data_IF_017643285155
#
_entry.id   IF_017643285155
#
_cell.length_a   1.000
_cell.length_b   1.000
_cell.length_c   1.000
_cell.angle_alpha   90.00
_cell.angle_beta   90.00
_cell.angle_gamma   90.00
#
_symmetry.space_group_name_H-M   'P 1'
#
loop_
_entity.id
_entity.type
_entity.pdbx_description
1 polymer ?
#
# COMPACT_ATOMS: atom_id res chain seq x y z
N UNK A 1 10.99 14.44 -30.02
CA UNK A 1 10.61 14.30 -29.73
C UNK A 1 10.21 14.20 -29.59
N UNK A 2 9.95 14.46 -28.84
CA UNK A 2 9.56 14.21 -28.64
C UNK A 2 9.32 13.38 -27.99
N UNK A 3 9.37 13.24 -28.49
CA UNK A 3 9.43 12.66 -28.01
C UNK A 3 9.26 12.47 -27.28
N UNK A 4 9.77 11.76 -27.41
CA UNK A 4 9.37 10.94 -26.83
C UNK A 4 9.27 11.73 -25.49
N UNK A 5 9.83 12.41 -25.68
CA UNK A 5 9.02 12.91 -24.87
C UNK A 5 7.70 12.69 -24.19
N UNK A 6 6.85 12.50 -25.54
CA UNK A 6 5.38 11.90 -25.30
C UNK A 6 5.22 11.17 -24.31
N UNK A 7 6.03 9.92 -24.54
CA UNK A 7 6.03 8.84 -23.49
C UNK A 7 5.93 9.59 -21.92
N UNK A 8 7.05 10.29 -21.52
CA UNK A 8 7.53 10.65 -20.58
C UNK A 8 6.07 11.89 -19.83
N UNK A 9 5.05 12.29 -21.17
CA UNK A 9 4.16 12.17 -20.45
C UNK A 9 3.05 11.83 -19.25
N UNK A 10 3.31 10.43 -19.87
CA UNK A 10 2.21 9.48 -19.27
C UNK A 10 2.89 8.83 -18.02
N UNK A 11 2.58 9.11 -16.95
CA UNK A 11 2.82 8.27 -15.88
C UNK A 11 2.73 6.93 -15.70
N UNK A 12 4.24 6.49 -15.51
CA UNK A 12 4.13 4.73 -15.92
C UNK A 12 2.87 4.24 -14.54
N UNK A 13 2.36 4.68 -13.67
CA UNK A 13 1.74 3.80 -13.22
C UNK A 13 -0.06 4.52 -13.06
N UNK A 14 -0.44 5.17 -13.72
CA UNK A 14 -1.28 5.81 -14.74
C UNK A 14 -2.58 5.14 -13.75
N UNK A 15 -3.70 5.16 -13.24
CA UNK A 15 -4.76 4.81 -13.01
C UNK A 15 -5.39 3.67 -11.91
N UNK A 16 -3.46 3.46 -11.54
CA UNK A 16 -3.16 2.41 -10.48
C UNK A 16 -4.20 2.94 -9.30
N UNK A 17 -4.57 1.73 -8.76
CA UNK A 17 -5.70 2.34 -7.52
C UNK A 17 -4.68 1.91 -6.03
N UNK A 18 -4.32 2.67 -5.35
CA UNK A 18 -3.35 2.26 -4.16
C UNK A 18 -4.12 2.80 -2.66
N UNK A 19 -4.11 1.58 -1.89
CA UNK A 19 -4.44 2.18 -0.60
C UNK A 19 -3.55 2.53 0.58
N UNK A 20 -3.78 3.26 0.72
CA UNK A 20 -2.29 3.71 2.23
C UNK A 20 -2.97 3.75 3.33
N UNK A 21 -2.87 2.67 4.24
CA UNK A 21 -3.12 2.63 5.79
C UNK A 21 -2.64 3.09 6.95
N UNK A 22 -2.54 3.97 7.56
CA UNK A 22 -1.69 4.65 8.22
C UNK A 22 -2.52 5.48 9.99
N UNK A 23 -1.91 5.41 10.86
CA UNK A 23 -2.69 6.16 11.65
C UNK A 23 -1.67 7.81 11.55
N UNK A 24 -0.47 8.13 10.94
CA UNK A 24 0.17 8.63 10.88
C UNK A 24 -0.76 9.52 10.08
N UNK A 25 -0.76 10.95 9.90
CA UNK A 25 -1.18 11.50 9.04
C UNK A 25 0.10 12.13 7.84
N UNK A 26 1.01 12.03 8.62
CA UNK A 26 2.25 12.67 7.87
C UNK A 26 2.49 11.50 6.85
N UNK A 27 2.75 10.52 7.38
CA UNK A 27 2.90 9.50 6.64
C UNK A 27 1.92 8.95 5.36
N UNK A 28 0.85 9.28 5.68
CA UNK A 28 -0.29 8.98 4.41
C UNK A 28 -0.20 10.62 3.36
N UNK A 29 0.36 11.48 4.09
CA UNK A 29 0.71 12.63 3.23
C UNK A 29 1.39 12.19 2.06
N UNK A 30 2.49 11.80 2.99
CA UNK A 30 3.75 11.11 2.02
C UNK A 30 3.95 10.70 1.28
N UNK A 31 2.97 9.01 1.27
CA UNK A 31 2.62 8.19 0.74
C UNK A 31 1.83 8.60 -0.47
N UNK A 32 1.04 9.77 -0.29
CA UNK A 32 0.01 10.14 -1.24
C UNK A 32 0.26 10.98 -2.39
N UNK A 33 1.11 11.92 -1.60
CA UNK A 33 2.05 12.94 -2.50
C UNK A 33 2.60 12.18 -3.71
N UNK A 34 3.75 11.40 -3.08
CA UNK A 34 4.66 10.67 -3.97
C UNK A 34 3.92 9.80 -5.08
N UNK A 35 2.94 9.06 -4.66
CA UNK A 35 2.18 8.23 -6.05
C UNK A 35 1.39 8.71 -6.83
N UNK A 36 0.93 9.81 -6.12
CA UNK A 36 -0.19 10.84 -7.08
C UNK A 36 0.81 11.35 -8.65
N UNK A 37 1.90 11.68 -8.10
CA UNK A 37 2.77 11.81 -9.12
C UNK A 37 3.13 10.79 -10.03
N UNK A 38 3.06 9.89 -9.57
CA UNK A 38 3.27 8.99 -10.53
C UNK A 38 2.43 8.69 -11.64
N UNK A 39 0.87 9.37 -10.88
CA UNK A 39 -0.57 9.17 -11.47
C UNK A 39 -1.00 7.94 -10.82
N UNK A 40 -0.88 7.42 -9.65
CA UNK A 40 -1.85 6.51 -9.33
C UNK A 40 -2.62 7.04 -8.36
N UNK A 41 -4.22 6.75 -8.49
CA UNK A 41 -5.25 7.01 -7.57
C UNK A 41 -5.22 6.88 -6.24
N UNK A 42 -4.96 7.57 -5.08
CA UNK A 42 -4.76 7.87 -3.82
C UNK A 42 -5.96 7.33 -2.93
N UNK A 43 -5.82 6.14 -2.22
CA UNK A 43 -7.24 6.31 -1.00
C UNK A 43 -6.00 6.12 -0.15
N UNK A 44 -6.46 6.87 1.61
CA UNK A 44 -6.07 6.48 2.47
C UNK A 44 -6.64 6.38 3.81
N UNK A 45 -6.74 5.43 5.07
CA UNK A 45 -7.03 5.46 5.67
C UNK A 45 -6.17 5.31 7.20
N UNK A 46 -7.14 5.85 8.33
CA UNK A 46 -6.95 5.59 9.61
C UNK A 46 -6.65 4.86 10.09
N UNK A 47 -7.13 3.93 9.92
CA UNK A 47 -7.38 2.64 10.67
C UNK A 47 -7.73 1.01 9.85
N UNK A 48 -7.69 0.46 10.52
CA UNK A 48 -7.79 -1.33 9.43
C UNK A 48 -9.41 -0.96 9.72
N UNK A 49 -10.51 -0.43 9.85
CA UNK A 49 -12.03 -0.47 10.24
C UNK A 49 -11.77 -0.03 8.99
N UNK A 50 -11.65 1.36 8.88
CA UNK A 50 -11.55 2.30 7.64
C UNK A 50 -11.30 1.75 6.70
N UNK A 51 -10.22 0.99 6.45
CA UNK A 51 -9.16 0.34 6.03
C UNK A 51 -10.09 -0.67 4.87
N UNK A 52 -10.57 -1.59 6.32
CA UNK A 52 -11.91 -2.61 5.07
C UNK A 52 -12.87 -1.80 4.53
N UNK A 53 -13.62 -1.21 5.00
CA UNK A 53 -14.29 0.12 4.24
C UNK A 53 -13.97 -0.06 2.95
N UNK A 54 -12.91 0.92 2.68
CA UNK A 54 -11.83 1.50 1.18
C UNK A 54 -12.06 -0.02 0.54
N UNK A 55 -10.82 -0.36 1.08
CA UNK A 55 -11.58 -1.75 0.42
C UNK A 55 -12.25 -2.02 -0.60
N UNK A 56 -13.36 -2.57 0.21
CA UNK A 56 -15.06 -2.94 -0.33
C UNK A 56 -15.20 -1.88 -1.14
N UNK A 57 -15.08 -0.43 -1.09
CA UNK A 57 -15.71 0.57 -1.74
C UNK A 57 -14.63 0.90 -3.12
N UNK A 58 -13.43 0.44 -3.26
CA UNK A 58 -12.50 0.85 -3.88
C UNK A 58 -11.74 0.04 -4.68
N UNK A 59 -11.75 -1.19 -4.48
CA UNK A 59 -11.10 -2.43 -4.58
C UNK A 59 -9.90 -2.23 -5.27
N UNK A 60 -8.39 -1.76 -4.44
CA UNK A 60 -7.25 -1.48 -4.89
C UNK A 60 -6.44 -2.07 -5.39
N UNK A 61 -5.70 -1.67 -6.19
CA UNK A 61 -4.71 -2.80 -6.80
C UNK A 61 -3.92 -3.20 -5.80
N UNK A 62 -3.21 -2.54 -5.00
CA UNK A 62 -2.14 -2.53 -3.79
C UNK A 62 -2.90 -1.84 -2.35
N UNK A 63 -2.46 -2.57 -1.28
CA UNK A 63 -2.62 -1.55 -0.10
C UNK A 63 -0.87 -2.16 0.75
N UNK A 64 -0.87 -0.50 1.04
CA UNK A 64 0.20 -0.62 2.05
C UNK A 64 -0.32 -0.24 3.43
N UNK A 65 0.10 -1.27 4.61
CA UNK A 65 -1.09 -1.00 5.30
C UNK A 65 0.15 -1.18 6.95
N UNK A 66 0.18 -0.04 8.18
CA UNK A 66 1.14 -0.05 9.40
C UNK A 66 0.95 -1.27 9.73
N UNK A 67 1.67 -1.92 10.21
CA UNK A 67 1.78 -2.61 11.17
C UNK A 67 1.01 -2.09 12.88
N UNK A 68 1.16 -1.16 13.45
CA UNK A 68 1.50 -0.64 14.54
C UNK A 68 0.33 0.29 14.62
N UNK A 69 -1.23 -0.44 14.71
CA UNK A 69 -2.30 0.75 14.65
C UNK A 69 -3.49 0.14 15.76
N UNK A 70 -4.00 0.77 16.67
CA UNK A 70 -5.03 0.34 17.68
C UNK A 70 -6.15 -0.43 17.38
N UNK A 71 -6.76 -0.98 17.67
CA UNK A 71 -7.37 -2.25 18.20
C UNK A 71 -7.17 -2.93 16.94
N UNK A 72 -7.05 -2.20 15.87
CA UNK A 72 -7.07 -3.65 14.11
C UNK A 72 -5.52 -2.99 13.95
N UNK A 73 -4.70 -4.00 14.77
CA UNK A 73 -3.19 -3.98 14.10
C UNK A 73 -3.25 -4.62 12.07
N UNK A 74 -1.75 -4.08 11.38
CA UNK A 74 -1.49 -4.54 10.26
C UNK A 74 -1.51 -6.11 10.02
N UNK A 75 -1.44 -6.06 10.67
CA UNK A 75 -1.09 -7.90 11.01
C UNK A 75 -2.77 -8.86 10.96
N UNK A 76 -4.04 -8.01 11.66
CA UNK A 76 -5.24 -8.45 11.65
C UNK A 76 -5.88 -7.99 10.01
N UNK A 77 -5.39 -6.92 9.83
CA UNK A 77 -5.97 -5.84 8.86
C UNK A 77 -5.75 -6.76 7.91
N UNK A 78 -4.28 -7.14 7.48
CA UNK A 78 -3.77 -8.25 6.14
C UNK A 78 -4.87 -9.22 6.44
N UNK A 79 -4.79 -10.13 7.41
CA UNK A 79 -5.51 -11.39 7.20
C UNK A 79 -6.78 -10.68 7.56
N UNK A 80 -7.67 -10.14 7.49
CA UNK A 80 -8.77 -10.07 7.06
C UNK A 80 -9.33 -10.04 5.36
N UNK A 81 -8.73 -9.14 4.89
CA UNK A 81 -8.22 -8.68 3.33
C UNK A 81 -8.56 -10.36 2.89
N UNK A 82 -7.16 -11.03 3.28
CA UNK A 82 -6.65 -12.12 2.54
C UNK A 82 -7.68 -13.22 2.86
N UNK A 83 -8.25 -13.43 3.61
CA UNK A 83 -9.74 -14.48 3.87
C UNK A 83 -10.60 -14.44 3.23
N UNK A 84 -10.93 -12.84 2.60
CA UNK A 84 -12.08 -12.70 1.68
C UNK A 84 -11.77 -13.18 0.65
N UNK A 85 -12.60 -13.53 0.00
CA UNK A 85 -12.79 -14.84 -1.47
C UNK A 85 -12.76 -13.52 -2.62
N UNK A 86 -13.06 -11.87 -2.16
CA UNK A 86 -13.14 -11.08 -3.36
C UNK A 86 -11.63 -10.19 -3.16
N UNK A 87 -11.22 -10.26 -2.02
CA UNK A 87 -9.70 -8.60 -2.50
C UNK A 87 -8.92 -9.90 -1.70
N UNK A 88 -8.59 -11.22 -1.46
CA UNK A 88 -7.94 -11.90 -1.22
C UNK A 88 -6.34 -11.87 -2.79
N UNK A 89 -7.05 -11.51 -3.93
CA UNK A 89 -5.71 -11.52 -4.72
C UNK A 89 -4.81 -10.24 -4.74
N UNK A 90 -5.50 -9.40 -3.65
CA UNK A 90 -4.98 -7.72 -3.58
C UNK A 90 -3.36 -7.71 -2.85
N UNK A 91 -2.50 -7.47 -3.32
CA UNK A 91 -1.43 -7.78 -2.57
C UNK A 91 -0.86 -6.58 -1.89
N UNK A 92 -0.46 -7.41 -0.19
CA UNK A 92 -0.79 -6.05 0.90
C UNK A 92 0.33 -5.97 1.19
N UNK A 93 1.23 -5.26 1.24
CA UNK A 93 2.38 -4.49 2.01
C UNK A 93 2.50 -3.95 3.38
N UNK A 94 3.11 -4.40 4.48
CA UNK A 94 3.50 -3.91 5.04
C UNK A 94 4.31 -3.06 5.59
N UNK A 95 3.68 -1.86 6.27
CA UNK A 95 4.65 -0.79 6.66
C UNK A 95 5.58 -0.96 8.19
N UNK A 96 6.48 -0.67 8.19
CA UNK A 96 6.89 -1.30 9.72
C UNK A 96 7.58 0.30 10.21
N UNK A 97 7.40 0.62 11.31
CA UNK A 97 8.71 1.57 12.11
C UNK A 97 10.17 1.02 12.32
N UNK A 98 11.27 2.43 12.00
CA UNK A 98 12.50 2.22 12.06
C UNK A 98 12.93 0.82 13.21
N UNK A 99 11.89 1.13 14.61
CA UNK A 99 12.00 0.66 15.85
C UNK A 99 11.40 -0.30 15.96
N UNK A 100 10.48 -0.66 15.10
CA UNK A 100 9.11 -1.77 15.14
C UNK A 100 10.00 -2.74 14.41
N UNK A 101 9.43 -4.49 15.08
CA UNK A 101 10.07 -5.49 14.82
C UNK A 101 8.92 -6.04 13.67
N UNK A 102 9.18 -5.95 12.86
CA UNK A 102 8.16 -6.93 11.40
C UNK A 102 8.79 -8.32 11.86
N UNK A 103 7.68 -9.20 12.16
CA UNK A 103 8.02 -10.42 12.35
C UNK A 103 7.48 -11.49 10.63
N UNK A 104 8.62 -11.43 10.52
CA UNK A 104 8.45 -12.30 8.83
C UNK A 104 7.27 -13.10 9.03
N UNK A 105 7.35 -14.21 10.13
CA UNK A 105 6.72 -15.72 9.64
C UNK A 105 5.21 -14.93 10.05
N UNK A 106 5.16 -13.83 10.94
CA UNK A 106 3.75 -13.55 11.38
C UNK A 106 3.10 -12.92 9.78
N UNK A 107 3.81 -12.44 9.54
CA UNK A 107 3.82 -11.69 7.83
C UNK A 107 2.87 -12.31 6.58
N UNK A 108 3.74 -13.57 6.66
CA UNK A 108 3.51 -14.85 5.51
C UNK A 108 2.39 -15.73 6.30
N UNK A 109 2.03 -15.77 7.60
CA UNK A 109 1.14 -16.57 8.06
C UNK A 109 -0.31 -15.63 7.56
N UNK A 110 -0.29 -14.32 7.20
CA UNK A 110 -1.32 -13.58 7.28
C UNK A 110 -1.78 -13.45 6.12
N UNK A 111 -0.39 -13.92 4.99
CA UNK A 111 -0.46 -13.33 3.54
C UNK A 111 0.24 -12.25 2.93
N UNK A 112 1.03 -11.25 3.73
CA UNK A 112 1.45 -10.31 3.34
C UNK A 112 2.64 -10.64 2.08
N UNK A 113 2.66 -9.81 1.08
CA UNK A 113 3.44 -10.26 0.10
C UNK A 113 4.58 -9.52 0.33
N UNK A 114 5.15 -8.62 0.92
CA UNK A 114 6.13 -7.79 1.33
C UNK A 114 6.14 -6.74 2.44
N UNK A 115 7.30 -6.03 2.79
CA UNK A 115 7.18 -5.20 4.45
C UNK A 115 8.34 -4.54 3.82
N UNK A 116 7.76 -2.99 4.29
CA UNK A 116 8.92 -1.60 3.84
C UNK A 116 9.30 -1.24 5.07
N UNK A 117 10.44 -0.50 5.77
CA UNK A 117 10.63 0.22 6.70
C UNK A 117 10.28 1.53 6.67
N UNK A 118 9.51 2.18 7.30
CA UNK A 118 9.12 3.65 7.36
C UNK A 118 10.80 4.33 8.33
N UNK A 119 11.07 5.81 7.52
CA UNK A 119 10.19 6.46 6.10
C UNK A 119 10.87 5.38 5.18
N UNK A 120 10.16 5.33 4.00
CA UNK A 120 10.23 4.44 2.89
C UNK A 120 10.54 6.00 1.61
N UNK A 121 11.36 5.37 1.14
CA UNK A 121 11.52 6.22 0.11
C UNK A 121 10.46 5.92 -1.24
N UNK A 122 10.89 7.23 -2.44
CA UNK A 122 9.78 7.02 -3.28
C UNK A 122 9.90 5.40 -4.35
N UNK A 123 10.92 5.66 -4.88
CA UNK A 123 11.95 4.43 -5.52
C UNK A 123 11.40 2.83 -5.03
N UNK A 124 11.27 2.92 -3.08
CA UNK A 124 10.82 1.82 -2.42
C UNK A 124 9.50 1.34 -2.53
N UNK A 125 8.73 2.59 -2.51
CA UNK A 125 7.16 2.25 -2.73
C UNK A 125 6.77 2.15 -4.29
N UNK A 126 7.74 2.63 -4.91
CA UNK A 126 7.55 2.50 -6.69
C UNK A 126 8.28 0.74 -7.14
N UNK A 127 9.21 0.61 -6.34
CA UNK A 127 9.69 -0.95 -6.33
C UNK A 127 8.51 -2.02 -5.87
N UNK A 128 8.04 -1.85 -4.87
CA UNK A 128 7.34 -2.61 -4.50
C UNK A 128 5.63 -2.71 -5.31
N UNK A 129 5.18 -1.78 -5.74
CA UNK A 129 4.09 -1.63 -6.32
C UNK A 129 4.47 -2.42 -7.85
N UNK A 130 5.69 -1.99 -8.38
CA UNK A 130 5.87 -2.82 -9.74
C UNK A 130 6.45 -4.35 -9.59
N UNK A 131 6.69 -4.64 -8.90
CA UNK A 131 7.04 -6.38 -8.43
C UNK A 131 5.78 -6.87 -7.74
N UNK A 132 4.94 -6.42 -7.43
CA UNK A 132 3.69 -7.14 -6.77
C UNK A 132 2.42 -6.83 -7.78
N UNK A 133 2.15 -5.90 -8.58
CA UNK A 133 1.42 -5.57 -9.70
C UNK A 133 1.53 -6.25 -10.74
N UNK A 134 2.46 -6.00 -11.47
CA UNK A 134 3.04 -6.89 -12.67
C UNK A 134 2.39 -5.69 -13.52
N UNK A 135 2.72 -4.46 -13.30
CA UNK A 135 2.90 -3.39 -14.49
C UNK A 135 4.19 -3.03 -14.76
#
# INVERSE_FOLDING_TARGET
MENMAASNSQPRLAGLKVLVIDDSKTIRRTAETLLAREGCEVFTAVDGFDALSKVADHQPDIVFVDIMMPRLDGYQTCSLIKHNKVFRAIPVIMLSSKDGLFDRARGRIVGSEHYLTKPFTKDELLSAIETHVGR
#
